data_IF_944623800960
#
_entry.id   IF_944623800960
#
_cell.length_a   1.000
_cell.length_b   1.000
_cell.length_c   1.000
_cell.angle_alpha   90.00
_cell.angle_beta   90.00
_cell.angle_gamma   90.00
#
_symmetry.space_group_name_H-M   'P 1'
#
loop_
_entity.id
_entity.type
_entity.pdbx_description
1 polymer ?
#
# COMPACT_ATOMS: atom_id res chain seq x y z
N UNK A 1 46.57 2.93 11.50
CA UNK A 1 46.45 1.74 10.44
C UNK A 1 45.19 1.67 10.28
N UNK A 2 44.38 1.85 9.24
CA UNK A 2 42.87 2.03 8.83
C UNK A 2 41.87 1.21 10.01
N UNK A 3 40.86 2.43 10.05
CA UNK A 3 39.30 2.46 10.65
C UNK A 3 38.84 1.68 9.30
N UNK A 4 37.98 0.85 9.04
CA UNK A 4 37.27 0.21 8.55
C UNK A 4 35.42 0.71 8.77
N UNK A 5 35.49 1.51 7.78
CA UNK A 5 34.08 2.08 7.33
C UNK A 5 33.19 1.17 6.82
N UNK A 6 33.08 -0.04 7.28
CA UNK A 6 31.45 -0.70 6.50
C UNK A 6 30.48 0.58 6.07
N UNK A 7 30.77 -0.15 4.62
CA UNK A 7 29.31 0.82 4.20
C UNK A 7 28.04 -0.13 4.82
N UNK A 8 27.42 0.65 5.70
CA UNK A 8 25.89 0.34 6.29
C UNK A 8 24.95 0.52 4.54
N UNK A 9 24.23 -0.34 4.07
CA UNK A 9 23.21 -1.11 2.98
C UNK A 9 22.23 0.20 3.20
N UNK A 10 22.26 1.15 2.73
CA UNK A 10 21.16 2.10 3.11
C UNK A 10 20.23 1.52 2.08
N UNK A 11 19.90 0.42 2.49
CA UNK A 11 18.58 -0.44 1.97
C UNK A 11 17.52 0.42 2.41
N UNK A 12 17.10 1.58 2.01
CA UNK A 12 15.47 2.18 1.99
C UNK A 12 14.72 1.10 1.12
N UNK A 13 13.92 0.14 1.51
CA UNK A 13 13.19 -0.58 1.09
C UNK A 13 12.27 0.39 1.31
N UNK A 14 11.68 0.97 -0.46
CA UNK A 14 10.94 1.86 -0.40
C UNK A 14 9.14 0.81 0.66
N UNK A 15 8.68 1.59 1.64
CA UNK A 15 7.26 0.97 2.16
C UNK A 15 6.48 1.74 0.84
N UNK A 16 6.06 1.00 -0.20
CA UNK A 16 4.68 1.52 -0.19
C UNK A 16 3.69 0.97 0.61
N UNK A 17 2.90 1.94 1.21
CA UNK A 17 1.70 1.67 1.88
C UNK A 17 0.23 2.06 1.35
N UNK A 18 -0.89 0.89 0.45
CA UNK A 18 -1.96 1.32 0.20
C UNK A 18 -2.78 1.67 0.97
N UNK A 19 -4.03 2.31 0.86
CA UNK A 19 -5.19 2.54 1.46
C UNK A 19 -6.36 2.55 1.02
N UNK A 20 -7.52 2.40 1.79
CA UNK A 20 -8.62 2.56 1.22
C UNK A 20 -9.71 3.45 1.84
N UNK A 21 -10.06 4.16 1.48
CA UNK A 21 -10.97 5.39 2.29
C UNK A 21 -12.42 4.84 2.48
N UNK A 22 -12.76 4.60 3.70
CA UNK A 22 -14.20 4.19 4.13
C UNK A 22 -14.93 5.48 4.27
N UNK A 23 -15.99 5.22 3.53
CA UNK A 23 -17.23 6.50 3.69
C UNK A 23 -18.47 5.83 5.05
N UNK A 24 -18.34 5.80 6.17
CA UNK A 24 -19.37 5.80 7.25
C UNK A 24 -20.55 5.49 6.72
N UNK A 25 -21.35 7.14 6.44
CA UNK A 25 -22.21 8.19 6.15
C UNK A 25 -21.98 8.75 5.11
N UNK A 26 -22.48 8.15 3.61
CA UNK A 26 -22.47 8.55 2.30
C UNK A 26 -23.16 10.07 2.19
N UNK A 27 -24.21 10.02 3.04
CA UNK A 27 -25.16 11.08 3.26
C UNK A 27 -24.90 12.32 4.41
N UNK A 28 -23.67 12.17 5.10
CA UNK A 28 -23.58 13.30 6.03
C UNK A 28 -22.19 14.51 4.96
N UNK A 29 -22.83 15.40 5.57
CA UNK A 29 -21.91 16.71 4.24
C UNK A 29 -21.07 16.67 5.53
N UNK A 30 -20.69 16.36 6.98
CA UNK A 30 -19.75 16.70 7.78
C UNK A 30 -18.75 15.29 8.01
N UNK A 31 -18.89 14.20 7.27
CA UNK A 31 -17.93 13.04 7.45
C UNK A 31 -16.57 12.80 7.11
N UNK A 32 -16.08 13.13 8.05
CA UNK A 32 -14.42 12.93 8.28
C UNK A 32 -14.19 11.37 7.57
N UNK A 33 -14.48 11.26 6.14
CA UNK A 33 -13.72 9.74 5.20
C UNK A 33 -12.36 9.67 5.85
N UNK A 34 -12.68 8.47 6.45
CA UNK A 34 -11.49 7.73 7.21
C UNK A 34 -10.42 6.51 6.20
N UNK A 35 -9.45 6.79 6.23
CA UNK A 35 -8.37 5.76 5.73
C UNK A 35 -8.00 4.99 6.25
N UNK A 36 -8.16 4.03 6.08
CA UNK A 36 -7.79 2.87 6.94
C UNK A 36 -6.81 1.79 6.00
N UNK A 37 -5.64 0.81 6.30
CA UNK A 37 -4.86 0.26 5.95
C UNK A 37 -4.73 -1.30 5.25
N UNK A 38 -4.59 -1.86 4.29
CA UNK A 38 -4.70 -2.61 3.68
C UNK A 38 -3.61 -4.07 5.33
N UNK A 39 -3.88 -5.30 4.98
CA UNK A 39 -2.63 -5.90 5.85
C UNK A 39 -1.79 -6.11 5.07
N UNK A 40 -0.64 -6.38 5.54
CA UNK A 40 0.88 -6.59 5.12
C UNK A 40 0.75 -7.93 4.00
N UNK A 41 0.03 -8.61 3.61
CA UNK A 41 -0.33 -9.48 3.09
C UNK A 41 -1.16 -8.67 1.32
N UNK A 42 -2.20 -8.33 1.85
CA UNK A 42 -2.94 -7.62 1.08
C UNK A 42 -2.10 -6.59 -0.12
N UNK A 43 -1.22 -5.84 0.80
CA UNK A 43 -0.53 -4.68 0.66
C UNK A 43 0.63 -4.97 -0.49
N UNK A 44 0.92 -6.45 -0.47
CA UNK A 44 2.07 -6.99 -1.01
C UNK A 44 1.46 -7.50 -2.22
N UNK A 45 0.33 -7.66 -2.51
CA UNK A 45 -0.78 -8.50 -4.20
C UNK A 45 -1.04 -7.13 -4.51
N UNK A 46 -1.07 -5.81 -3.75
CA UNK A 46 -1.59 -4.75 -4.46
C UNK A 46 -0.57 -4.57 -5.38
N UNK A 47 0.86 -4.09 -4.21
CA UNK A 47 2.02 -3.73 -5.05
C UNK A 47 2.67 -4.31 -6.25
N UNK A 48 2.71 -5.81 -5.84
CA UNK A 48 2.86 -6.50 -6.75
C UNK A 48 1.49 -6.46 -8.02
N UNK A 49 0.54 -6.15 -8.32
CA UNK A 49 -0.08 -6.09 -9.55
C UNK A 49 -0.05 -5.33 -10.19
N UNK A 50 0.01 -3.87 -9.33
CA UNK A 50 0.38 -2.82 -9.63
C UNK A 50 1.95 -1.97 -10.56
N UNK A 51 2.90 -2.96 -10.23
CA UNK A 51 4.37 -3.30 -10.34
C UNK A 51 4.27 -4.47 -12.24
N UNK A 52 3.31 -4.94 -12.31
CA UNK A 52 3.30 -5.80 -13.29
C UNK A 52 2.29 -4.87 -14.16
N UNK A 53 1.82 -3.88 -14.06
CA UNK A 53 0.61 -3.21 -14.85
C UNK A 53 -0.47 -4.20 -15.17
N UNK A 54 -0.64 -4.70 -13.85
CA UNK A 54 -2.46 -5.73 -14.10
C UNK A 54 -3.11 -4.68 -13.89
N UNK A 55 -4.40 -4.74 -14.45
CA UNK A 55 -5.99 -3.51 -14.69
C UNK A 55 -6.20 -3.70 -13.28
N UNK A 56 -5.94 -4.88 -12.52
CA UNK A 56 -6.49 -5.33 -11.65
C UNK A 56 -5.74 -6.08 -10.24
N UNK A 57 -6.01 -5.38 -8.76
CA UNK A 57 -5.48 -6.81 -7.69
C UNK A 57 -6.45 -7.13 -7.93
N UNK A 58 -6.36 -9.19 -7.27
CA UNK A 58 -7.25 -9.74 -6.89
C UNK A 58 -7.05 -9.95 -5.11
N UNK A 59 -8.22 -9.66 -4.59
CA UNK A 59 -8.30 -10.07 -3.26
C UNK A 59 -9.51 -11.38 -2.90
N UNK A 60 -9.61 -11.35 -1.37
CA UNK A 60 -10.12 -12.55 -1.04
C UNK A 60 -11.57 -12.96 -1.51
N UNK A 61 -12.47 -11.60 -1.62
CA UNK A 61 -13.39 -11.15 -1.12
C UNK A 61 -13.62 -10.37 -2.70
N UNK A 62 -12.91 -9.42 -2.64
CA UNK A 62 -13.28 -7.92 -3.89
C UNK A 62 -11.99 -8.32 -4.53
N UNK A 63 -11.89 -7.10 -5.57
CA UNK A 63 -10.82 -6.67 -6.06
C UNK A 63 -10.69 -4.86 -6.15
N UNK A 64 -9.48 -4.44 -6.25
CA UNK A 64 -9.16 -3.53 -6.90
C UNK A 64 -9.03 -2.78 -8.22
N UNK A 65 -9.42 -1.80 -8.90
CA UNK A 65 -9.55 -1.52 -9.89
C UNK A 65 -8.50 -0.46 -10.18
N UNK A 66 -7.75 -0.36 -10.98
CA UNK A 66 -6.07 0.39 -10.67
C UNK A 66 -6.55 1.52 -12.18
N UNK A 67 -7.42 1.28 -13.12
CA UNK A 67 -8.21 2.47 -14.19
C UNK A 67 -8.89 3.49 -13.17
#
# INVERSE_FOLDING_TARGET
MASYSSPTPNNSLKHVEWMWKANPDPFSPSDTATWNHYSDLENLIIEEAFQDKQPRALLDDYYIDFE
#
